data_IF_891516369588
#
_entry.id   IF_891516369588
#
_cell.length_a   1.000
_cell.length_b   1.000
_cell.length_c   1.000
_cell.angle_alpha   90.00
_cell.angle_beta   90.00
_cell.angle_gamma   90.00
#
_symmetry.space_group_name_H-M   'P 1'
#
loop_
_entity.id
_entity.type
_entity.pdbx_description
1 polymer ?
#
# COMPACT_ATOMS: atom_id res chain seq x y z
N UNK A 1 53.05 26.79 91.29
CA UNK A 1 53.76 25.19 90.60
C UNK A 1 55.30 25.57 89.89
N UNK A 2 56.15 25.83 90.01
CA UNK A 2 57.70 25.80 89.64
C UNK A 2 57.88 24.89 88.13
N UNK A 3 58.41 25.05 87.11
CA UNK A 3 58.28 24.25 86.46
C UNK A 3 59.48 24.24 85.54
N UNK A 4 60.39 22.89 85.70
CA UNK A 4 61.50 22.65 84.63
C UNK A 4 61.16 22.16 83.79
N UNK A 5 61.32 21.97 82.30
CA UNK A 5 60.93 21.49 80.98
C UNK A 5 62.36 21.35 80.13
N UNK A 6 62.35 20.63 79.84
CA UNK A 6 63.63 19.86 78.58
C UNK A 6 62.61 18.80 77.52
N UNK A 7 62.66 19.40 76.23
CA UNK A 7 62.52 18.65 75.13
C UNK A 7 63.86 18.00 74.22
N UNK A 8 63.14 16.62 74.27
CA UNK A 8 64.46 15.62 73.68
C UNK A 8 64.52 15.24 72.44
N UNK A 9 65.17 15.35 71.50
CA UNK A 9 65.83 14.62 70.22
C UNK A 9 65.04 12.98 70.34
N UNK A 10 64.92 12.42 69.21
CA UNK A 10 64.91 10.84 69.62
C UNK A 10 66.52 10.28 70.01
N UNK A 11 66.47 9.29 70.82
CA UNK A 11 67.79 8.79 70.91
C UNK A 11 67.91 7.63 69.77
N UNK A 12 68.97 7.83 68.68
CA UNK A 12 68.85 6.87 67.51
C UNK A 12 70.59 5.85 67.66
N UNK A 13 70.86 6.26 68.97
CA UNK A 13 72.16 5.02 69.22
C UNK A 13 71.00 3.90 69.82
N UNK A 14 70.87 2.62 69.23
CA UNK A 14 70.36 1.17 70.05
C UNK A 14 69.19 1.39 69.57
N UNK A 15 68.07 1.26 68.59
CA UNK A 15 67.54 1.24 67.95
C UNK A 15 65.92 1.41 68.88
N UNK A 16 66.48 2.99 69.07
CA UNK A 16 64.58 3.50 69.55
C UNK A 16 64.14 4.37 68.37
N UNK A 17 62.61 4.09 68.27
CA UNK A 17 61.89 5.09 67.41
C UNK A 17 62.92 6.58 67.21
N UNK A 18 63.16 6.98 65.69
CA UNK A 18 63.47 8.01 65.49
C UNK A 18 62.88 8.83 65.50
N UNK A 19 61.22 8.96 65.74
CA UNK A 19 60.13 9.59 65.60
C UNK A 19 59.98 10.30 67.30
N UNK A 20 60.35 9.53 68.09
CA UNK A 20 59.70 10.00 69.41
C UNK A 20 60.28 11.18 70.14
N UNK A 21 59.90 12.18 69.63
CA UNK A 21 60.38 13.52 70.49
C UNK A 21 59.44 13.95 71.64
N UNK A 22 60.11 13.51 72.75
CA UNK A 22 59.33 13.68 73.91
C UNK A 22 59.48 14.95 75.05
N UNK A 23 59.38 15.31 75.84
CA UNK A 23 59.59 15.97 77.18
C UNK A 23 59.76 15.62 78.45
N UNK A 24 60.51 15.60 79.12
CA UNK A 24 60.82 15.81 80.44
C UNK A 24 59.98 17.24 81.20
N UNK A 25 59.12 17.27 82.29
CA UNK A 25 58.64 18.21 82.52
C UNK A 25 58.62 17.55 84.13
N UNK A 26 59.71 18.50 84.99
CA UNK A 26 59.98 18.24 86.63
C UNK A 26 59.06 19.26 87.10
N UNK A 27 58.66 19.23 87.87
CA UNK A 27 57.72 20.34 88.54
C UNK A 27 57.48 20.10 90.35
N UNK A 28 57.38 21.36 90.98
CA UNK A 28 57.83 21.76 92.44
C UNK A 28 56.82 20.74 92.84
N UNK A 29 56.78 20.09 94.07
CA UNK A 29 55.60 19.29 94.56
C UNK A 29 55.17 20.33 95.88
N UNK A 30 55.56 21.61 96.38
CA UNK A 30 55.28 22.74 97.18
C UNK A 30 55.22 24.14 96.29
N UNK A 31 54.34 25.00 96.90
CA UNK A 31 54.45 26.23 96.17
C UNK A 31 55.29 27.13 96.48
N UNK A 32 55.48 28.32 95.86
CA UNK A 32 56.32 29.08 96.55
C UNK A 32 55.50 30.38 97.13
N UNK A 33 55.83 30.56 98.53
CA UNK A 33 55.74 31.46 99.63
C UNK A 33 55.37 32.81 98.97
N UNK A 34 55.08 34.06 99.47
CA UNK A 34 54.85 35.33 99.76
C UNK A 34 56.49 35.91 99.91
N UNK A 35 57.24 34.84 100.61
CA UNK A 35 58.43 35.50 100.82
C UNK A 35 59.29 34.87 100.15
N UNK A 36 59.08 33.67 99.04
CA UNK A 36 60.03 33.16 98.06
C UNK A 36 60.47 31.78 98.50
N UNK A 37 60.38 31.51 99.61
CA UNK A 37 60.21 29.96 100.23
C UNK A 37 59.47 29.10 99.87
N UNK A 38 59.61 27.75 99.80
CA UNK A 38 58.52 26.93 99.90
C UNK A 38 57.67 26.83 100.71
N UNK A 39 55.82 26.49 100.40
CA UNK A 39 55.25 26.51 101.52
C UNK A 39 55.55 24.82 102.19
N UNK A 40 55.03 25.09 103.46
CA UNK A 40 55.11 23.44 104.33
C UNK A 40 54.47 22.71 103.91
N UNK A 41 53.34 22.91 103.45
CA UNK A 41 52.76 21.98 102.95
C UNK A 41 52.76 21.71 101.39
N UNK A 42 52.90 20.13 100.99
CA UNK A 42 52.67 19.77 99.64
C UNK A 42 52.00 19.36 99.06
N UNK A 43 51.81 19.48 97.77
CA UNK A 43 50.87 19.31 96.84
C UNK A 43 50.52 17.71 96.92
N UNK A 44 48.88 17.44 97.36
CA UNK A 44 48.93 16.15 97.30
C UNK A 44 48.24 15.63 95.99
N UNK A 45 47.71 16.64 94.71
CA UNK A 45 46.77 16.31 93.83
C UNK A 45 47.48 15.51 93.43
N UNK A 46 48.54 14.59 93.37
CA UNK A 46 49.24 13.62 92.64
C UNK A 46 49.65 12.34 93.45
N UNK A 47 49.40 12.31 94.74
CA UNK A 47 49.37 11.36 95.67
C UNK A 47 48.48 10.29 95.09
N UNK A 48 48.74 8.79 95.95
CA UNK A 48 48.07 7.83 95.05
C UNK A 48 46.55 7.87 95.24
N UNK A 49 46.11 8.47 96.52
CA UNK A 49 44.39 8.81 96.75
C UNK A 49 43.69 9.45 95.51
N UNK A 50 44.45 10.65 95.37
CA UNK A 50 43.65 11.78 94.49
C UNK A 50 44.36 12.22 93.02
N UNK A 51 45.43 11.08 92.68
CA UNK A 51 46.22 11.41 91.86
C UNK A 51 45.94 10.86 90.81
N UNK A 52 45.01 9.99 90.47
CA UNK A 52 44.51 8.88 89.36
C UNK A 52 43.20 10.20 88.78
N UNK A 53 42.10 11.07 89.13
CA UNK A 53 41.64 11.78 88.61
C UNK A 53 42.27 13.46 88.13
N UNK A 54 43.33 13.85 88.88
CA UNK A 54 44.19 15.00 88.08
C UNK A 54 44.96 14.38 87.05
N UNK A 55 46.26 13.08 86.85
CA UNK A 55 46.30 12.75 86.05
C UNK A 55 45.33 12.40 84.67
N UNK A 56 44.24 11.43 84.57
CA UNK A 56 43.21 12.01 84.36
C UNK A 56 42.60 12.75 83.05
N UNK A 57 42.62 13.81 83.90
CA UNK A 57 42.20 15.44 83.65
C UNK A 57 43.50 15.87 83.12
N UNK A 58 44.62 15.39 83.43
CA UNK A 58 46.04 15.98 82.15
C UNK A 58 45.99 15.57 81.08
N UNK A 59 45.52 14.24 80.89
CA UNK A 59 45.90 13.43 79.43
C UNK A 59 44.89 13.59 78.85
N UNK A 60 43.78 14.27 79.13
CA UNK A 60 42.34 15.21 78.18
C UNK A 60 42.92 16.31 77.88
N UNK A 61 43.45 17.00 78.92
CA UNK A 61 43.57 18.34 78.63
C UNK A 61 45.29 18.29 77.43
N UNK A 62 45.61 17.40 77.68
CA UNK A 62 47.01 17.41 76.69
C UNK A 62 46.85 16.64 75.49
N UNK A 63 45.99 15.74 75.42
CA UNK A 63 45.36 15.08 73.85
C UNK A 63 44.34 16.27 73.34
N UNK A 64 43.68 17.34 73.83
CA UNK A 64 42.98 18.48 73.60
C UNK A 64 44.09 19.82 72.65
N UNK A 65 45.01 19.71 73.45
CA UNK A 65 46.50 20.85 73.24
C UNK A 65 47.07 20.70 71.94
N UNK A 66 47.51 18.84 71.76
CA UNK A 66 47.93 18.47 70.32
C UNK A 66 46.79 18.32 69.70
N UNK A 67 45.54 18.24 69.49
CA UNK A 67 44.76 18.05 68.34
C UNK A 67 44.47 19.30 67.82
N UNK A 68 43.95 20.52 68.67
CA UNK A 68 44.54 21.91 68.50
C UNK A 68 45.76 22.00 67.52
N UNK A 69 46.81 21.89 68.27
CA UNK A 69 47.92 22.37 67.43
C UNK A 69 47.95 21.39 65.81
N UNK A 70 47.44 20.16 66.11
CA UNK A 70 47.38 19.26 64.61
C UNK A 70 46.21 20.13 63.58
N UNK A 71 45.47 20.51 64.36
CA UNK A 71 44.34 20.99 63.09
C UNK A 71 44.42 22.42 63.02
N UNK A 72 45.90 23.14 63.60
CA UNK A 72 46.09 24.13 63.29
C UNK A 72 47.48 24.35 62.29
N UNK A 73 48.12 23.42 61.90
CA UNK A 73 48.91 23.16 60.66
C UNK A 73 48.11 21.97 59.72
N UNK A 74 47.11 21.70 59.70
CA UNK A 74 46.42 21.21 58.56
C UNK A 74 46.22 19.86 58.58
N UNK A 75 46.84 19.09 59.63
CA UNK A 75 46.96 17.46 59.76
C UNK A 75 45.32 17.16 60.64
N UNK A 76 45.13 16.31 59.57
CA UNK A 76 43.27 15.32 59.83
C UNK A 76 43.67 14.35 61.09
N UNK A 77 45.06 13.70 61.74
CA UNK A 77 45.45 13.18 62.65
C UNK A 77 44.98 13.58 63.98
N UNK A 78 44.48 12.56 64.87
CA UNK A 78 44.02 13.35 66.15
C UNK A 78 44.31 12.16 67.33
N UNK A 79 44.70 12.65 68.38
CA UNK A 79 45.29 11.51 69.48
C UNK A 79 44.19 11.35 70.07
N UNK A 80 43.61 10.43 71.35
CA UNK A 80 42.93 10.61 71.82
C UNK A 80 43.91 10.00 73.12
N UNK A 81 43.40 10.62 74.68
CA UNK A 81 43.47 9.80 75.92
C UNK A 81 43.13 9.01 76.26
N UNK A 82 41.80 8.32 75.71
CA UNK A 82 41.33 7.26 75.68
C UNK A 82 41.28 6.12 75.52
N UNK A 83 41.50 4.66 76.29
CA UNK A 83 41.87 3.18 75.34
C UNK A 83 40.87 3.14 73.92
N UNK A 84 41.23 2.19 73.31
CA UNK A 84 40.47 1.40 72.34
C UNK A 84 39.51 1.04 72.78
N UNK A 85 39.05 0.45 73.90
CA UNK A 85 37.77 -0.25 74.40
C UNK A 85 36.67 1.37 74.30
N UNK A 86 37.67 2.31 75.43
CA UNK A 86 36.46 3.12 75.43
C UNK A 86 36.22 4.11 74.36
N UNK A 87 36.87 4.24 73.20
CA UNK A 87 36.86 4.89 72.03
C UNK A 87 35.90 3.48 71.22
N UNK A 88 35.55 2.42 71.42
CA UNK A 88 34.78 1.73 71.02
C UNK A 88 34.86 1.22 69.36
N UNK A 89 35.99 1.67 68.76
CA UNK A 89 36.53 1.40 67.58
C UNK A 89 36.97 -0.12 67.47
N UNK A 90 36.80 -0.76 68.46
CA UNK A 90 37.08 -2.17 67.75
C UNK A 90 38.50 -2.64 67.39
N UNK A 91 39.47 -1.87 67.61
CA UNK A 91 40.55 -2.34 68.00
C UNK A 91 41.56 -2.79 69.02
N UNK A 92 42.24 -4.31 69.43
CA UNK A 92 42.81 -4.52 70.51
C UNK A 92 44.20 -3.66 70.95
N UNK A 93 43.90 -3.58 71.95
CA UNK A 93 44.61 -2.80 73.03
C UNK A 93 46.76 -3.93 73.08
N UNK A 94 47.82 -3.17 72.54
CA UNK A 94 48.94 -3.90 72.75
C UNK A 94 49.17 -3.71 74.72
N UNK A 95 50.03 -4.64 74.55
CA UNK A 95 50.42 -5.05 76.05
C UNK A 95 51.80 -4.24 76.12
N UNK A 96 52.05 -3.45 77.68
CA UNK A 96 53.08 -2.89 78.04
C UNK A 96 54.37 -3.50 77.70
N UNK A 97 55.34 -3.57 76.87
CA UNK A 97 56.72 -4.26 76.78
C UNK A 97 57.33 -4.34 77.91
N UNK A 98 57.85 -2.83 78.19
CA UNK A 98 58.82 -2.75 79.40
C UNK A 98 60.13 -2.91 79.08
N UNK A 99 61.30 -2.40 80.21
CA UNK A 99 62.47 -1.93 79.67
C UNK A 99 63.46 -3.61 79.05
N UNK A 100 63.03 -4.82 79.59
CA UNK A 100 64.11 -5.54 79.94
C UNK A 100 63.30 -6.16 78.41
N UNK A 101 62.19 -6.06 77.73
CA UNK A 101 61.78 -6.47 76.34
C UNK A 101 62.00 -5.69 75.33
N UNK A 102 61.72 -4.48 75.35
CA UNK A 102 62.33 -3.21 74.73
C UNK A 102 64.17 -3.54 74.26
N UNK A 103 64.73 -3.50 75.58
CA UNK A 103 66.07 -4.20 74.83
C UNK A 103 66.39 -5.07 74.50
N UNK A 104 65.83 -6.63 74.79
CA UNK A 104 66.24 -7.65 73.64
C UNK A 104 65.55 -7.41 72.71
N UNK A 105 64.42 -6.61 72.16
CA UNK A 105 63.78 -6.39 70.75
C UNK A 105 64.64 -5.47 69.91
N UNK A 106 65.52 -4.77 70.92
CA UNK A 106 66.95 -4.02 69.78
C UNK A 106 67.64 -4.77 69.57
N UNK A 107 68.09 -5.90 70.22
CA UNK A 107 69.13 -6.98 69.94
C UNK A 107 68.96 -7.95 69.19
N UNK A 108 67.94 -7.49 68.11
CA UNK A 108 66.93 -8.50 67.66
C UNK A 108 66.52 -9.80 67.87
N UNK A 109 66.04 -9.91 69.20
CA UNK A 109 65.74 -10.76 70.16
C UNK A 109 63.91 -10.84 70.10
N UNK A 110 63.54 -12.23 69.76
CA UNK A 110 61.84 -11.73 70.10
C UNK A 110 61.47 -11.96 71.23
N UNK A 111 60.97 -11.88 71.64
CA UNK A 111 59.64 -12.38 73.08
C UNK A 111 58.01 -12.51 72.81
N UNK A 112 57.43 -13.41 73.52
CA UNK A 112 56.29 -13.72 73.37
C UNK A 112 55.20 -12.19 73.31
N UNK A 113 55.91 -11.25 74.24
CA UNK A 113 55.16 -10.44 74.16
C UNK A 113 55.26 -9.10 72.94
N UNK A 114 56.57 -9.09 72.56
CA UNK A 114 56.64 -8.15 70.94
C UNK A 114 56.11 -9.07 70.09
N UNK A 115 55.96 -9.87 70.10
CA UNK A 115 55.55 -11.28 68.86
C UNK A 115 53.62 -10.76 69.08
N UNK A 116 53.28 -10.88 69.96
CA UNK A 116 51.73 -10.63 70.54
C UNK A 116 50.94 -9.12 69.83
N UNK A 117 52.58 -8.27 70.63
CA UNK A 117 51.93 -6.96 69.89
C UNK A 117 51.60 -6.72 68.68
N UNK A 118 52.93 -7.19 67.79
CA UNK A 118 53.14 -7.31 67.03
C UNK A 118 51.86 -7.65 65.58
N UNK A 119 51.38 -8.95 66.57
CA UNK A 119 50.20 -9.19 65.80
C UNK A 119 49.24 -8.73 66.05
N UNK A 120 48.71 -8.03 66.98
CA UNK A 120 47.86 -6.99 67.43
C UNK A 120 47.52 -6.08 66.30
N UNK A 121 48.98 -5.37 66.25
CA UNK A 121 48.81 -4.13 65.40
C UNK A 121 48.67 -4.89 64.00
N UNK A 122 49.01 -5.96 63.61
CA UNK A 122 49.03 -6.56 61.66
C UNK A 122 47.29 -6.55 61.53
N UNK A 123 46.42 -7.01 63.24
CA UNK A 123 44.89 -7.29 63.06
C UNK A 123 44.25 -5.84 62.75
N UNK A 124 44.91 -5.01 63.69
CA UNK A 124 44.25 -3.43 63.71
C UNK A 124 44.02 -2.78 62.13
N UNK A 125 45.35 -3.10 61.86
CA UNK A 125 45.75 -2.52 60.40
C UNK A 125 44.96 -3.46 59.45
N UNK A 126 44.82 -4.90 59.36
CA UNK A 126 44.08 -5.26 58.42
C UNK A 126 42.63 -4.87 58.83
N UNK A 127 42.05 -4.64 59.52
CA UNK A 127 40.68 -4.02 60.21
C UNK A 127 40.48 -2.73 59.32
N UNK A 128 41.20 -1.37 59.85
CA UNK A 128 41.48 -0.66 59.07
C UNK A 128 40.98 -0.21 58.15
N UNK A 129 41.80 -1.61 57.07
CA UNK A 129 42.14 -1.97 55.41
C UNK A 129 40.39 -1.80 54.98
N UNK A 130 40.15 -3.05 55.79
CA UNK A 130 38.92 -3.87 55.80
C UNK A 130 37.94 -2.87 55.86
N UNK A 131 37.51 -1.93 56.74
CA UNK A 131 36.43 -1.35 56.94
C UNK A 131 36.53 -0.10 55.41
N UNK A 132 37.58 0.52 55.08
CA UNK A 132 37.66 1.19 54.02
C UNK A 132 37.20 0.72 52.78
N UNK A 133 37.76 -0.47 52.53
CA UNK A 133 37.19 -1.19 51.65
C UNK A 133 35.85 -1.71 51.46
N UNK A 134 35.50 -1.67 52.19
CA UNK A 134 33.82 -1.83 53.05
C UNK A 134 33.00 -1.05 52.41
N UNK A 135 33.54 0.33 52.92
CA UNK A 135 32.71 1.70 52.82
C UNK A 135 32.76 2.13 51.00
N UNK A 136 33.79 1.87 50.61
CA UNK A 136 33.97 2.27 49.32
C UNK A 136 33.43 1.62 48.36
N UNK A 137 33.34 -0.21 48.68
CA UNK A 137 32.38 -1.05 47.85
C UNK A 137 30.67 -0.41 47.93
N UNK A 138 30.84 -0.33 49.47
CA UNK A 138 29.27 0.44 49.40
C UNK A 138 28.32 1.59 48.96
N UNK A 139 29.77 2.76 48.72
CA UNK A 139 29.59 3.87 47.38
C UNK A 139 29.23 3.46 46.62
N UNK A 140 30.11 2.71 45.70
CA UNK A 140 29.64 1.64 44.32
C UNK A 140 28.83 0.94 44.07
N UNK A 141 27.80 0.33 45.16
CA UNK A 141 26.74 -0.27 45.15
C UNK A 141 25.72 0.74 45.02
N UNK A 142 26.01 1.67 45.59
CA UNK A 142 24.40 3.18 46.03
C UNK A 142 24.88 3.85 44.24
N UNK A 143 26.18 3.58 44.09
CA UNK A 143 26.14 4.72 42.57
C UNK A 143 25.18 3.52 41.30
N UNK A 144 25.87 2.31 41.93
CA UNK A 144 25.35 1.28 40.69
C UNK A 144 23.88 0.67 40.70
N UNK A 145 23.29 1.09 41.94
CA UNK A 145 21.57 0.98 41.97
C UNK A 145 21.26 2.00 41.74
N UNK A 146 21.47 3.02 41.68
CA UNK A 146 20.85 4.59 41.15
C UNK A 146 21.03 4.48 39.40
N UNK A 147 22.34 4.04 38.58
CA UNK A 147 22.30 3.83 37.64
C UNK A 147 21.52 3.09 36.77
N UNK A 148 20.81 1.73 37.66
CA UNK A 148 20.05 0.79 37.39
C UNK A 148 18.46 1.15 36.85
N UNK A 149 18.39 2.23 38.39
CA UNK A 149 17.21 2.44 38.64
C UNK A 149 16.99 3.70 37.57
N UNK A 150 17.53 4.76 36.71
CA UNK A 150 17.93 5.89 35.94
C UNK A 150 17.83 5.06 34.11
N UNK A 151 18.39 3.69 34.03
CA UNK A 151 18.47 2.96 33.15
C UNK A 151 16.82 2.44 32.46
N UNK A 152 16.36 2.00 33.69
CA UNK A 152 15.09 1.00 33.58
C UNK A 152 14.15 2.07 33.43
N UNK A 153 13.85 3.70 34.15
CA UNK A 153 12.90 4.56 33.69
C UNK A 153 13.16 5.02 32.09
N UNK A 154 14.37 5.12 31.79
CA UNK A 154 14.79 5.23 30.34
C UNK A 154 14.23 4.39 29.36
N UNK A 155 14.62 2.86 29.43
CA UNK A 155 13.93 1.93 28.93
C UNK A 155 12.76 1.67 29.20
N UNK A 156 11.72 1.90 30.25
CA UNK A 156 9.96 2.10 30.08
C UNK A 156 9.70 3.69 29.75
N UNK A 157 10.44 4.48 29.24
CA UNK A 157 10.04 5.69 28.42
C UNK A 157 10.13 5.24 26.98
N UNK A 158 11.22 4.48 26.63
CA UNK A 158 11.53 3.86 25.30
C UNK A 158 10.27 2.83 24.49
N UNK A 159 10.07 1.77 25.73
CA UNK A 159 8.88 1.02 25.32
C UNK A 159 7.68 1.91 25.25
N UNK A 160 7.60 2.65 26.44
CA UNK A 160 6.25 3.54 26.12
C UNK A 160 5.94 4.19 24.93
N UNK A 161 7.06 5.45 24.31
CA UNK A 161 7.12 5.80 22.91
C UNK A 161 7.06 4.41 21.29
N UNK A 162 7.57 3.69 21.49
CA UNK A 162 7.32 2.70 20.81
C UNK A 162 6.57 2.26 20.65
N UNK A 163 5.47 2.03 21.61
CA UNK A 163 4.34 1.68 21.64
C UNK A 163 3.18 2.30 21.06
N UNK A 164 3.48 3.99 21.79
CA UNK A 164 2.73 5.11 20.75
C UNK A 164 2.91 4.95 19.30
N UNK A 165 4.43 5.11 18.71
CA UNK A 165 4.78 5.09 17.67
C UNK A 165 3.74 3.74 16.63
N UNK A 166 3.81 2.90 17.53
CA UNK A 166 3.66 1.69 16.88
C UNK A 166 1.82 1.48 16.43
N UNK A 167 1.07 2.01 17.81
CA UNK A 167 -0.70 2.22 17.74
C UNK A 167 -0.91 3.18 16.96
N UNK A 168 0.02 4.61 16.61
CA UNK A 168 -0.25 5.46 15.79
C UNK A 168 0.15 4.84 14.41
N UNK A 169 0.71 3.94 14.11
CA UNK A 169 0.91 4.04 12.59
C UNK A 169 0.15 2.88 12.34
N UNK A 170 -0.48 2.45 13.00
CA UNK A 170 -1.64 1.28 13.12
C UNK A 170 -3.27 1.89 12.60
N UNK A 171 -3.23 3.28 13.97
CA UNK A 171 -4.45 4.05 13.47
C UNK A 171 -4.34 4.54 12.18
N UNK A 172 -3.20 4.91 11.73
CA UNK A 172 -3.16 5.71 10.33
C UNK A 172 -3.20 4.62 9.42
N UNK A 173 -3.02 3.54 9.36
CA UNK A 173 -3.05 2.45 8.29
C UNK A 173 -4.56 2.13 8.12
N UNK A 174 -5.17 1.85 8.98
CA UNK A 174 -6.36 1.85 9.51
C UNK A 174 -7.43 2.64 8.65
N UNK A 175 -6.96 4.21 9.05
CA UNK A 175 -7.64 5.60 8.36
C UNK A 175 -7.15 5.39 6.75
N UNK A 176 -6.57 4.98 6.15
CA UNK A 176 -5.85 4.88 4.67
C UNK A 176 -6.85 4.26 4.01
N UNK A 177 -7.07 2.73 4.59
CA UNK A 177 -7.83 1.63 4.81
C UNK A 177 -8.85 2.30 4.11
N UNK A 178 -9.89 2.71 5.46
CA UNK A 178 -10.97 3.30 5.70
C UNK A 178 -11.10 4.36 4.25
N UNK A 179 -9.94 5.17 4.24
CA UNK A 179 -10.46 6.40 3.30
C UNK A 179 -10.54 5.75 1.32
N UNK A 180 -9.70 4.59 1.45
CA UNK A 180 -9.43 3.93 0.04
C UNK A 180 -10.78 3.27 -0.01
N UNK A 181 -11.75 2.89 0.76
CA UNK A 181 -12.60 2.08 0.78
C UNK A 181 -14.17 3.07 0.02
N UNK A 182 -13.82 4.35 1.38
CA UNK A 182 -14.77 5.43 0.86
C UNK A 182 -14.56 5.64 -0.55
N UNK A 183 -13.51 5.89 -0.99
CA UNK A 183 -13.16 6.50 -2.51
C UNK A 183 -13.75 5.88 -3.55
N UNK A 184 -13.19 4.17 -2.73
CA UNK A 184 -14.08 3.11 -4.33
C UNK A 184 -15.19 2.92 -4.51
N UNK A 185 -16.15 3.31 -2.84
CA UNK A 185 -17.88 3.37 -3.34
C UNK A 185 -18.09 4.63 -3.79
N UNK A 186 -17.30 5.85 -4.02
CA UNK A 186 -17.61 6.73 -4.40
C UNK A 186 -17.60 6.87 -6.24
N UNK A 187 -16.12 5.69 -6.48
CA UNK A 187 -15.91 5.97 -7.83
C UNK A 187 -17.16 5.10 -8.48
N UNK A 188 -17.78 3.91 -7.66
CA UNK A 188 -19.12 3.10 -8.17
C UNK A 188 -20.17 3.75 -8.09
N UNK A 189 -20.38 4.61 -7.37
CA UNK A 189 -21.28 6.04 -7.75
C UNK A 189 -21.26 6.23 -8.30
N UNK A 190 -20.22 7.38 -8.98
CA UNK A 190 -20.23 8.18 -10.34
C UNK A 190 -20.17 7.07 -11.40
N UNK A 191 -19.67 6.25 -11.39
CA UNK A 191 -19.95 4.92 -11.95
C UNK A 191 -21.13 4.64 -13.20
N UNK A 192 -22.35 4.60 -11.66
CA UNK A 192 -23.86 4.32 -11.37
C UNK A 192 -24.12 5.50 -12.10
N UNK A 193 -24.15 6.68 -12.11
CA UNK A 193 -24.70 7.79 -12.29
C UNK A 193 -24.54 8.14 -13.96
N UNK A 194 -23.25 8.13 -14.43
CA UNK A 194 -22.75 8.13 -15.81
C UNK A 194 -23.42 6.94 -16.46
N UNK A 195 -23.38 5.50 -16.39
CA UNK A 195 -24.04 4.85 -16.99
C UNK A 195 -25.16 4.77 -16.67
N UNK A 196 -26.04 5.25 -15.96
CA UNK A 196 -27.59 5.66 -16.18
C UNK A 196 -28.05 6.85 -17.13
N UNK A 197 -27.05 7.66 -16.77
CA UNK A 197 -27.31 9.13 -17.95
C UNK A 197 -27.37 8.66 -19.47
N UNK A 198 -26.11 7.77 -19.66
CA UNK A 198 -26.14 7.19 -21.17
C UNK A 198 -27.34 6.07 -21.19
N UNK A 199 -27.79 5.91 -20.59
CA UNK A 199 -28.92 4.77 -20.58
C UNK A 199 -30.54 5.54 -21.12
N UNK A 200 -30.08 6.67 -19.93
CA UNK A 200 -31.90 7.66 -20.14
C UNK A 200 -31.40 7.81 -21.29
N UNK A 201 -30.82 8.77 -21.67
CA UNK A 201 -30.26 9.38 -23.33
C UNK A 201 -30.66 8.44 -24.29
N UNK A 202 -29.97 7.26 -24.23
CA UNK A 202 -30.34 6.19 -25.48
C UNK A 202 -31.60 6.31 -25.61
N UNK A 203 -32.11 5.52 -24.10
CA UNK A 203 -33.87 5.57 -23.85
C UNK A 203 -34.38 6.37 -24.66
N UNK A 204 -34.23 7.80 -24.32
CA UNK A 204 -34.95 9.20 -24.94
C UNK A 204 -35.11 9.01 -26.02
N UNK A 205 -33.70 9.06 -26.81
CA UNK A 205 -33.54 9.19 -28.29
C UNK A 205 -34.92 7.85 -29.33
N UNK A 206 -34.39 6.93 -28.22
CA UNK A 206 -34.73 5.40 -28.87
C UNK A 206 -36.47 5.49 -28.99
N UNK A 207 -37.32 6.08 -28.00
CA UNK A 207 -38.48 5.94 -28.02
C UNK A 207 -39.14 7.59 -28.62
N UNK A 208 -38.31 8.38 -28.73
CA UNK A 208 -39.10 9.78 -29.39
C UNK A 208 -38.53 8.95 -30.92
N UNK A 209 -37.78 8.30 -31.32
CA UNK A 209 -37.62 7.80 -32.72
C UNK A 209 -38.72 6.91 -33.03
N UNK A 210 -39.09 5.98 -31.96
CA UNK A 210 -40.02 5.17 -32.72
C UNK A 210 -41.57 5.70 -32.37
N UNK A 211 -41.93 6.85 -31.75
CA UNK A 211 -42.77 7.38 -31.74
C UNK A 211 -42.90 8.20 -32.95
N UNK A 212 -42.26 9.01 -33.42
CA UNK A 212 -41.98 10.14 -34.88
C UNK A 212 -42.46 8.57 -35.57
N UNK A 213 -41.88 8.08 -35.83
CA UNK A 213 -42.16 6.68 -36.65
C UNK A 213 -43.55 6.18 -37.03
N UNK A 214 -44.07 6.07 -35.68
CA UNK A 214 -45.37 5.90 -35.56
C UNK A 214 -46.83 6.50 -35.90
N UNK A 215 -46.01 7.63 -35.19
CA UNK A 215 -47.04 8.90 -36.11
C UNK A 215 -46.69 9.10 -37.35
N UNK A 216 -45.98 9.33 -38.03
CA UNK A 216 -45.56 9.71 -39.60
C UNK A 216 -46.10 8.23 -40.16
N UNK A 217 -46.35 7.05 -40.20
CA UNK A 217 -47.30 5.67 -40.45
C UNK A 217 -48.66 6.33 -40.27
N UNK A 218 -48.87 6.81 -39.37
CA UNK A 218 -50.03 7.00 -38.80
C UNK A 218 -50.95 8.19 -39.93
N UNK A 219 -49.95 9.01 -39.84
CA UNK A 219 -50.67 10.35 -40.79
C UNK A 219 -50.46 10.05 -42.34
N UNK A 220 -49.94 8.71 -42.90
CA UNK A 220 -50.11 8.24 -44.01
C UNK A 220 -50.88 6.98 -44.27
N UNK A 221 -51.19 7.08 -43.35
CA UNK A 221 -52.63 5.72 -42.95
C UNK A 221 -54.12 6.63 -43.28
N UNK A 222 -53.84 7.57 -42.64
CA UNK A 222 -55.08 8.25 -42.73
C UNK A 222 -54.88 8.96 -44.08
N UNK A 223 -54.25 9.21 -44.57
CA UNK A 223 -54.16 10.15 -46.07
C UNK A 223 -54.54 9.06 -46.79
N UNK A 224 -54.49 7.61 -46.82
CA UNK A 224 -54.94 6.38 -47.47
C UNK A 224 -56.59 6.75 -47.62
N UNK A 225 -56.97 6.01 -46.12
CA UNK A 225 -58.47 6.37 -45.59
C UNK A 225 -58.89 7.67 -46.61
N UNK A 226 -58.56 8.34 -46.60
CA UNK A 226 -59.05 9.94 -47.12
C UNK A 226 -59.24 9.59 -48.52
N UNK A 227 -58.23 9.02 -48.94
CA UNK A 227 -57.93 8.71 -50.92
C UNK A 227 -59.36 7.71 -50.73
N UNK A 228 -59.39 6.73 -50.23
CA UNK A 228 -60.35 5.37 -50.56
C UNK A 228 -61.97 5.77 -50.32
N UNK A 229 -61.87 7.09 -49.10
CA UNK A 229 -63.39 7.23 -48.96
C UNK A 229 -63.42 8.62 -50.19
N UNK A 230 -62.12 9.10 -51.15
CA UNK A 230 -63.05 10.14 -52.12
C UNK A 230 -63.08 9.58 -53.30
N UNK A 231 -62.50 7.95 -53.55
CA UNK A 231 -62.40 6.99 -54.94
C UNK A 231 -63.55 6.53 -54.30
N UNK A 232 -64.72 6.45 -53.76
CA UNK A 232 -65.29 5.63 -53.18
C UNK A 232 -66.96 6.64 -53.64
N UNK A 233 -66.40 7.78 -53.81
CA UNK A 233 -67.57 8.90 -54.37
C UNK A 233 -67.74 8.74 -56.07
N UNK A 234 -66.30 8.28 -56.16
CA UNK A 234 -66.56 8.82 -58.13
C UNK A 234 -67.78 7.43 -58.65
N UNK A 235 -68.21 7.71 -59.53
CA UNK A 235 -69.14 6.80 -60.70
C UNK A 235 -68.32 6.41 -61.49
N UNK A 236 -68.52 5.13 -61.97
CA UNK A 236 -67.66 4.13 -63.19
C UNK A 236 -66.07 4.38 -62.97
N UNK A 237 -65.61 4.01 -61.55
CA UNK A 237 -64.28 4.71 -61.55
C UNK A 237 -63.53 3.35 -60.85
N UNK A 238 -62.66 2.36 -61.05
CA UNK A 238 -61.78 1.79 -59.87
C UNK A 238 -60.37 2.42 -59.98
N UNK A 239 -59.59 2.00 -58.87
CA UNK A 239 -58.13 1.96 -59.12
C UNK A 239 -57.65 0.62 -58.81
N UNK A 240 -56.17 0.54 -59.65
CA UNK A 240 -55.82 -0.79 -59.59
C UNK A 240 -53.91 -0.39 -59.67
N UNK A 241 -53.50 -1.03 -58.55
CA UNK A 241 -52.03 -0.79 -58.63
C UNK A 241 -51.56 0.27 -59.45
N UNK A 242 -51.99 1.50 -59.01
CA UNK A 242 -52.23 2.94 -58.97
C UNK A 242 -52.38 3.39 -60.23
N UNK A 243 -52.97 2.93 -61.00
CA UNK A 243 -53.81 3.03 -61.86
C UNK A 243 -55.34 3.18 -62.34
N UNK A 244 -55.76 4.56 -62.87
CA UNK A 244 -57.48 4.51 -62.98
C UNK A 244 -58.06 3.60 -64.18
N UNK A 245 -58.99 2.77 -64.07
CA UNK A 245 -59.78 2.08 -64.85
C UNK A 245 -61.51 2.54 -64.88
N UNK A 246 -61.86 2.77 -66.24
CA UNK A 246 -63.74 3.03 -66.17
C UNK A 246 -63.99 2.07 -65.55
N UNK A 247 -65.33 1.20 -64.94
CA UNK A 247 -66.01 -0.05 -64.83
C UNK A 247 -66.22 -0.12 -65.41
N UNK A 248 -66.84 -0.20 -66.23
CA UNK A 248 -67.78 -0.91 -67.44
C UNK A 248 -66.81 -1.24 -68.15
N UNK A 249 -66.26 -0.43 -69.54
CA UNK A 249 -65.19 -1.22 -70.31
C UNK A 249 -63.54 -1.26 -69.77
N UNK A 250 -63.23 -1.30 -68.64
CA UNK A 250 -61.68 -1.76 -68.18
C UNK A 250 -60.71 -1.00 -68.89
N UNK A 251 -61.04 0.17 -69.53
CA UNK A 251 -59.89 1.09 -70.55
C UNK A 251 -59.03 2.24 -69.41
N UNK A 252 -58.18 2.07 -69.45
CA UNK A 252 -57.06 3.06 -68.62
C UNK A 252 -57.92 4.86 -68.93
N UNK A 253 -58.18 5.04 -67.95
CA UNK A 253 -58.76 6.59 -67.65
C UNK A 253 -57.37 7.58 -66.98
N UNK A 254 -57.52 8.84 -67.45
CA UNK A 254 -56.99 10.32 -66.32
C UNK A 254 -58.37 10.92 -65.66
N UNK A 255 -57.99 10.82 -64.51
CA UNK A 255 -59.15 11.87 -63.41
C UNK A 255 -58.34 12.29 -62.81
N UNK A 256 -58.61 13.56 -62.40
CA UNK A 256 -58.24 14.63 -61.48
C UNK A 256 -58.28 14.28 -59.87
N UNK A 257 -57.37 13.80 -59.51
CA UNK A 257 -57.33 13.42 -58.36
C UNK A 257 -56.92 14.48 -57.25
N UNK A 258 -57.09 14.73 -55.71
CA UNK A 258 -57.29 15.57 -54.83
C UNK A 258 -55.80 15.78 -54.69
N UNK A 259 -54.85 17.22 -53.99
CA UNK A 259 -53.50 17.24 -54.16
C UNK A 259 -53.09 16.03 -52.77
N UNK A 260 -53.42 15.30 -51.91
CA UNK A 260 -53.73 14.74 -50.79
C UNK A 260 -53.88 13.64 -51.42
N UNK A 261 -54.26 13.12 -52.60
CA UNK A 261 -53.93 11.79 -52.81
C UNK A 261 -53.27 10.61 -52.91
N UNK A 262 -53.17 9.36 -52.85
CA UNK A 262 -52.95 8.47 -52.15
C UNK A 262 -53.36 7.12 -52.77
N UNK A 263 -52.52 5.95 -53.84
CA UNK A 263 -52.85 5.05 -53.89
C UNK A 263 -52.68 3.87 -52.60
N UNK A 264 -52.99 2.87 -53.30
CA UNK A 264 -52.32 1.63 -52.25
C UNK A 264 -51.20 1.15 -52.47
N UNK A 265 -50.67 1.16 -53.79
CA UNK A 265 -49.03 0.80 -54.48
C UNK A 265 -47.65 2.11 -54.07
N UNK A 266 -48.54 3.21 -53.82
CA UNK A 266 -47.77 4.24 -53.81
C UNK A 266 -47.86 4.23 -51.67
N UNK A 267 -48.96 3.74 -51.11
CA UNK A 267 -49.07 3.51 -49.59
C UNK A 267 -47.68 2.84 -48.95
N UNK A 268 -47.61 1.26 -49.53
CA UNK A 268 -47.09 0.27 -49.53
C UNK A 268 -45.25 0.73 -49.87
N UNK A 269 -44.77 1.59 -51.02
CA UNK A 269 -43.93 2.19 -51.03
C UNK A 269 -43.36 3.14 -50.34
N UNK A 270 -44.60 3.85 -49.85
CA UNK A 270 -44.21 4.96 -48.81
C UNK A 270 -43.51 4.24 -47.32
N UNK A 271 -44.52 3.66 -46.85
CA UNK A 271 -44.28 2.64 -45.51
C UNK A 271 -42.76 1.83 -45.63
N UNK A 272 -42.94 1.16 -46.46
CA UNK A 272 -41.43 0.63 -46.48
C UNK A 272 -40.13 1.71 -46.46
N UNK A 273 -40.44 2.60 -47.04
CA UNK A 273 -39.39 3.76 -47.04
C UNK A 273 -39.39 4.39 -45.72
N UNK A 274 -40.40 4.51 -45.07
CA UNK A 274 -39.91 5.27 -43.65
C UNK A 274 -39.74 4.02 -42.90
N UNK A 275 -40.21 2.70 -43.10
CA UNK A 275 -39.76 1.79 -41.71
C UNK A 275 -38.23 1.30 -42.62
N UNK A 276 -37.91 1.56 -43.24
CA UNK A 276 -36.39 1.46 -43.65
C UNK A 276 -35.17 2.81 -42.86
N UNK A 277 -36.11 3.81 -43.19
CA UNK A 277 -34.93 4.84 -42.82
C UNK A 277 -35.04 5.48 -41.34
N UNK A 278 -36.20 4.93 -40.47
CA UNK A 278 -36.08 4.95 -38.79
C UNK A 278 -35.46 3.57 -38.61
N UNK A 279 -35.58 2.33 -39.41
CA UNK A 279 -34.52 1.32 -38.85
C UNK A 279 -33.60 1.59 -39.18
N UNK A 280 -32.47 2.20 -39.93
CA UNK A 280 -31.17 3.12 -39.77
C UNK A 280 -30.81 3.64 -38.63
N UNK A 281 -31.95 4.81 -38.49
CA UNK A 281 -31.44 5.98 -37.29
C UNK A 281 -31.48 4.58 -36.50
N UNK A 282 -32.58 4.06 -36.04
CA UNK A 282 -32.40 3.18 -34.71
C UNK A 282 -31.03 2.24 -34.50
N UNK A 283 -30.51 1.37 -35.90
CA UNK A 283 -29.23 0.55 -35.98
C UNK A 283 -28.10 1.42 -35.67
N UNK A 284 -28.10 3.11 -36.26
CA UNK A 284 -26.91 4.00 -35.90
C UNK A 284 -27.18 4.13 -34.27
N UNK A 285 -28.14 4.73 -34.11
CA UNK A 285 -28.68 4.89 -32.65
C UNK A 285 -27.63 3.81 -31.13
N UNK A 286 -28.20 2.91 -31.52
CA UNK A 286 -27.86 1.83 -31.40
C UNK A 286 -26.08 1.34 -31.19
N UNK A 287 -25.67 1.51 -32.27
CA UNK A 287 -24.71 0.88 -32.74
C UNK A 287 -23.61 2.22 -31.71
N UNK A 288 -23.98 3.77 -32.07
CA UNK A 288 -23.04 4.68 -31.29
C UNK A 288 -22.97 4.51 -29.80
N UNK A 289 -24.21 4.46 -29.20
CA UNK A 289 -24.29 3.92 -27.94
C UNK A 289 -23.54 2.68 -27.20
N UNK A 290 -23.20 2.08 -27.85
CA UNK A 290 -22.82 0.82 -27.43
C UNK A 290 -23.83 0.23 -25.93
N UNK A 291 -25.15 0.40 -26.61
CA UNK A 291 -26.45 0.15 -25.49
C UNK A 291 -26.05 -1.36 -24.45
N UNK A 292 -26.17 -2.10 -25.25
CA UNK A 292 -25.77 -3.21 -24.78
C UNK A 292 -24.64 -3.42 -23.53
N UNK A 293 -23.30 -3.05 -24.02
CA UNK A 293 -22.36 -2.63 -22.92
C UNK A 293 -22.64 -2.03 -21.68
N UNK A 294 -23.26 -0.74 -22.07
CA UNK A 294 -24.10 0.32 -20.91
C UNK A 294 -25.09 -0.25 -20.05
N UNK A 295 -25.63 -1.23 -20.68
CA UNK A 295 -27.01 -2.08 -19.88
C UNK A 295 -26.19 -3.48 -18.74
N UNK A 296 -25.51 -3.62 -19.86
CA UNK A 296 -24.56 -4.85 -19.22
C UNK A 296 -23.78 -3.96 -17.96
N UNK A 297 -23.39 -2.90 -17.96
CA UNK A 297 -22.08 -2.49 -17.13
C UNK A 297 -22.69 -1.83 -15.35
N UNK A 298 -24.08 -1.06 -15.64
CA UNK A 298 -25.24 -0.81 -15.28
C UNK A 298 -26.13 -1.63 -14.45
N UNK A 299 -26.26 -2.80 -14.69
CA UNK A 299 -26.97 -3.84 -14.17
C UNK A 299 -25.65 -3.86 -13.13
N UNK A 300 -24.21 -4.37 -13.31
CA UNK A 300 -23.11 -4.98 -12.64
C UNK A 300 -22.62 -3.67 -11.54
N UNK A 301 -22.93 -2.99 -12.07
CA UNK A 301 -22.38 -1.59 -10.99
C UNK A 301 -23.67 -1.21 -10.15
N UNK A 302 -24.76 -1.41 -10.51
CA UNK A 302 -25.80 -1.56 -9.77
C UNK A 302 -25.94 -2.88 -8.25
N UNK A 303 -25.34 -3.79 -8.83
CA UNK A 303 -25.48 -5.16 -8.27
C UNK A 303 -24.60 -4.97 -6.92
N UNK A 304 -23.24 -4.19 -7.34
CA UNK A 304 -22.27 -4.16 -6.96
C UNK A 304 -22.29 -2.89 -5.79
N UNK A 305 -23.34 -1.94 -5.84
CA UNK A 305 -23.43 -0.89 -4.66
C UNK A 305 -24.81 -1.87 -3.78
N UNK A 306 -25.86 -2.75 -4.22
CA UNK A 306 -26.69 -3.15 -3.89
C UNK A 306 -26.13 -4.28 -2.58
N UNK A 307 -25.26 -4.89 -3.47
CA UNK A 307 -24.33 -5.73 -2.25
C UNK A 307 -23.92 -5.54 -0.79
N UNK A 308 -23.46 -4.33 -1.20
CA UNK A 308 -23.00 -3.67 0.01
C UNK A 308 -24.55 -3.10 1.20
N UNK A 309 -25.23 -3.15 0.51
CA UNK A 309 -26.59 -2.33 1.50
C UNK A 309 -26.85 -1.09 1.09
N UNK A 310 -25.92 -0.53 0.31
CA UNK A 310 -26.09 0.67 -0.03
C UNK A 310 -27.43 0.84 -1.21
N UNK A 311 -28.12 2.40 -0.98
CA UNK A 311 -29.25 2.61 -1.57
C UNK A 311 -28.49 2.98 -2.87
N UNK A 312 -29.86 2.58 -4.25
CA UNK A 312 -29.10 3.20 -5.64
C UNK A 312 -29.10 5.16 -5.37
N UNK A 313 -27.82 5.97 -5.87
CA UNK A 313 -28.68 6.97 -6.22
C UNK A 313 -29.41 7.18 -7.48
N UNK A 314 -30.54 6.53 -7.48
CA UNK A 314 -31.97 7.14 -8.57
C UNK A 314 -32.58 7.55 -7.51
N UNK A 315 -33.73 8.61 -8.43
CA UNK A 315 -34.44 9.33 -7.57
C UNK A 315 -35.47 7.89 -8.20
N UNK A 316 -36.49 7.47 -6.84
CA UNK A 316 -37.54 6.66 -7.48
C UNK A 316 -38.84 7.22 -8.31
N UNK A 317 -39.23 6.63 -9.14
CA UNK A 317 -39.99 6.88 -10.23
C UNK A 317 -41.24 5.75 -9.87
N UNK A 318 -42.41 6.19 -10.34
CA UNK A 318 -43.60 5.11 -10.17
C UNK A 318 -43.48 4.70 -11.60
N UNK A 319 -43.88 3.01 -11.58
CA UNK A 319 -43.37 2.02 -12.87
C UNK A 319 -44.81 2.60 -13.41
N UNK A 320 -44.69 3.30 -14.70
CA UNK A 320 -45.73 3.27 -15.37
C UNK A 320 -45.85 2.36 -16.82
N UNK A 321 -47.50 2.61 -17.24
CA UNK A 321 -47.98 1.56 -18.18
C UNK A 321 -47.61 1.81 -19.50
N UNK A 322 -46.97 0.89 -20.71
CA UNK A 322 -46.78 1.19 -21.85
C UNK A 322 -48.02 2.09 -22.56
N UNK A 323 -49.05 2.24 -22.53
CA UNK A 323 -50.14 3.21 -22.60
C UNK A 323 -50.06 4.45 -22.56
N UNK A 324 -49.48 4.75 -21.40
CA UNK A 324 -49.08 6.01 -20.31
C UNK A 324 -47.56 6.61 -20.95
N UNK A 325 -46.65 5.46 -21.23
CA UNK A 325 -45.32 6.01 -21.76
C UNK A 325 -45.75 6.59 -23.19
N UNK A 326 -46.65 6.08 -24.23
CA UNK A 326 -47.05 6.53 -25.50
C UNK A 326 -47.89 7.65 -26.02
N UNK A 327 -48.33 8.12 -24.72
CA UNK A 327 -49.58 9.40 -25.04
C UNK A 327 -49.75 10.76 -23.58
N UNK A 328 -48.51 9.97 -22.58
CA UNK A 328 -48.69 11.09 -21.64
C UNK A 328 -47.99 12.22 -21.82
N UNK A 329 -48.37 13.89 -21.47
CA UNK A 329 -48.02 14.83 -21.37
C UNK A 329 -47.22 14.58 -20.58
N UNK A 330 -47.33 14.34 -19.04
CA UNK A 330 -45.67 14.30 -18.10
C UNK A 330 -44.57 13.68 -18.85
N UNK A 331 -42.94 14.72 -18.62
CA UNK A 331 -41.86 13.95 -18.80
C UNK A 331 -41.48 12.26 -18.63
N UNK A 332 -41.96 10.95 -19.74
CA UNK A 332 -41.59 9.95 -18.87
C UNK A 332 -39.76 9.79 -18.75
N UNK A 333 -39.45 9.89 -17.89
CA UNK A 333 -37.89 9.69 -17.44
C UNK A 333 -37.38 8.42 -17.11
N UNK A 334 -36.51 8.19 -18.48
CA UNK A 334 -35.47 6.59 -18.39
C UNK A 334 -34.62 6.31 -17.35
N UNK A 335 -35.00 5.51 -16.44
CA UNK A 335 -33.48 5.57 -15.32
C UNK A 335 -33.44 3.75 -15.10
N UNK A 336 -32.33 3.48 -14.49
CA UNK A 336 -32.38 2.11 -13.97
C UNK A 336 -33.70 1.53 -13.45
N UNK A 337 -34.70 2.11 -12.92
CA UNK A 337 -36.24 1.31 -12.28
C UNK A 337 -36.57 1.27 -14.05
N UNK A 338 -36.61 1.88 -14.86
CA UNK A 338 -37.32 1.44 -15.84
C UNK A 338 -36.24 0.21 -17.26
N UNK A 339 -35.86 -0.47 -16.70
CA UNK A 339 -34.37 -0.83 -17.22
C UNK A 339 -35.33 -2.03 -18.27
N UNK A 340 -36.57 -2.31 -17.61
CA UNK A 340 -37.22 -3.44 -18.31
C UNK A 340 -37.93 -2.92 -19.82
N UNK A 341 -37.72 -1.50 -19.73
CA UNK A 341 -37.93 -1.10 -21.00
C UNK A 341 -37.20 -1.74 -22.01
N UNK A 342 -36.14 -1.66 -21.65
CA UNK A 342 -34.90 -2.07 -22.54
C UNK A 342 -35.38 -3.59 -23.12
N UNK A 343 -35.26 -4.51 -22.36
CA UNK A 343 -35.39 -6.45 -22.36
C UNK A 343 -36.99 -5.74 -23.43
N UNK A 344 -38.32 -5.61 -22.99
CA UNK A 344 -39.39 -5.55 -23.80
C UNK A 344 -38.85 -5.04 -25.35
N UNK A 345 -38.45 -3.65 -25.60
CA UNK A 345 -38.68 -3.11 -27.02
C UNK A 345 -37.15 -2.92 -27.64
N UNK A 346 -36.19 -2.71 -26.66
CA UNK A 346 -34.89 -3.26 -27.58
C UNK A 346 -34.18 -4.11 -27.79
N UNK A 347 -34.21 -5.38 -27.15
CA UNK A 347 -33.29 -6.88 -26.91
C UNK A 347 -34.22 -7.28 -28.38
N UNK A 348 -35.19 -7.24 -28.90
CA UNK A 348 -35.79 -7.58 -29.56
C UNK A 348 -35.68 -7.31 -31.09
N UNK A 349 -35.55 -5.92 -31.22
CA UNK A 349 -35.37 -5.29 -32.13
C UNK A 349 -33.18 -5.41 -32.65
N UNK A 350 -32.38 -6.17 -31.74
CA UNK A 350 -31.18 -6.05 -31.57
C UNK A 350 -31.16 -7.59 -32.33
N UNK A 351 -32.19 -8.84 -31.13
CA UNK A 351 -32.29 -10.22 -32.19
C UNK A 351 -32.53 -9.90 -33.89
N UNK A 352 -33.22 -9.22 -34.47
CA UNK A 352 -33.59 -8.89 -35.79
C UNK A 352 -32.65 -8.34 -36.14
N UNK A 353 -31.64 -7.55 -35.42
CA UNK A 353 -31.09 -6.87 -36.36
C UNK A 353 -29.50 -8.06 -36.63
N UNK A 354 -28.92 -9.14 -35.57
CA UNK A 354 -28.57 -9.60 -35.16
C UNK A 354 -28.35 -10.51 -36.72
N UNK A 355 -29.77 -11.58 -36.65
CA UNK A 355 -30.73 -12.39 -37.39
C UNK A 355 -30.26 -11.63 -39.02
N UNK A 356 -30.38 -11.03 -38.94
CA UNK A 356 -30.47 -10.17 -40.77
C UNK A 356 -29.21 -9.71 -41.08
N UNK A 357 -27.79 -9.41 -40.19
CA UNK A 357 -26.90 -9.57 -40.13
C UNK A 357 -26.26 -10.88 -40.96
N UNK A 358 -26.55 -11.92 -39.81
CA UNK A 358 -26.34 -13.56 -40.16
C UNK A 358 -26.86 -13.80 -41.63
N UNK A 359 -27.75 -13.29 -42.11
CA UNK A 359 -28.50 -13.83 -43.09
C UNK A 359 -27.94 -12.94 -44.34
N UNK A 360 -27.75 -11.97 -44.10
CA UNK A 360 -26.57 -10.81 -45.39
C UNK A 360 -24.92 -11.37 -45.52
N UNK A 361 -24.21 -11.99 -44.27
CA UNK A 361 -23.24 -12.82 -43.83
C UNK A 361 -23.42 -13.78 -44.90
N UNK A 362 -24.38 -14.85 -44.93
CA UNK A 362 -24.45 -16.08 -45.08
C UNK A 362 -24.65 -15.81 -46.65
N UNK A 363 -25.68 -14.79 -46.67
CA UNK A 363 -25.44 -14.69 -48.41
C UNK A 363 -24.28 -14.26 -49.24
N UNK A 364 -23.29 -13.28 -48.89
CA UNK A 364 -21.80 -12.85 -49.08
C UNK A 364 -21.26 -14.29 -49.15
N UNK A 365 -21.14 -14.83 -48.34
CA UNK A 365 -20.67 -15.99 -48.37
C UNK A 365 -20.79 -17.27 -49.45
N UNK A 366 -22.08 -17.23 -49.74
CA UNK A 366 -22.74 -17.79 -51.15
C UNK A 366 -22.05 -17.32 -52.72
N UNK A 367 -22.04 -15.69 -52.20
CA UNK A 367 -21.70 -15.07 -53.25
C UNK A 367 -20.32 -15.37 -53.76
N UNK A 368 -19.32 -15.37 -52.62
CA UNK A 368 -17.89 -15.43 -52.95
C UNK A 368 -17.64 -17.01 -53.55
N UNK A 369 -18.27 -18.27 -52.53
CA UNK A 369 -18.52 -19.41 -53.20
C UNK A 369 -18.90 -19.42 -55.07
N UNK A 370 -19.60 -18.82 -54.94
CA UNK A 370 -20.05 -19.05 -56.55
C UNK A 370 -19.07 -18.13 -57.56
N UNK A 371 -19.07 -17.07 -57.33
CA UNK A 371 -17.42 -16.57 -57.99
C UNK A 371 -15.92 -17.07 -58.13
N UNK A 372 -16.08 -17.68 -56.51
CA UNK A 372 -14.75 -18.68 -56.66
C UNK A 372 -15.04 -19.90 -57.87
N UNK A 373 -16.40 -20.73 -58.21
CA UNK A 373 -16.13 -21.95 -58.82
C UNK A 373 -16.45 -21.17 -60.33
N UNK A 374 -17.01 -19.82 -60.62
CA UNK A 374 -16.72 -19.29 -61.64
C UNK A 374 -15.45 -18.97 -62.46
N UNK A 375 -14.67 -18.48 -61.44
CA UNK A 375 -12.94 -18.51 -61.54
C UNK A 375 -12.30 -19.91 -62.21
N UNK A 376 -12.86 -20.97 -61.22
CA UNK A 376 -12.50 -22.19 -61.50
C UNK A 376 -12.76 -22.74 -62.94
N UNK A 377 -14.17 -22.22 -63.02
CA UNK A 377 -14.80 -23.04 -64.95
C UNK A 377 -14.08 -22.11 -65.75
N UNK A 378 -14.35 -20.96 -65.42
CA UNK A 378 -13.50 -19.91 -66.29
C UNK A 378 -11.54 -20.45 -66.95
N UNK A 379 -10.87 -20.90 -65.86
CA UNK A 379 -9.67 -21.37 -65.77
C UNK A 379 -9.40 -22.43 -66.51
N UNK A 380 -10.39 -23.95 -66.47
CA UNK A 380 -10.60 -25.04 -67.07
C UNK A 380 -11.09 -24.85 -68.50
N UNK A 381 -11.53 -23.83 -69.12
CA UNK A 381 -12.03 -23.79 -70.20
C UNK A 381 -10.86 -22.95 -70.90
N UNK A 382 -10.69 -22.20 -70.37
CA UNK A 382 -9.27 -21.33 -70.90
C UNK A 382 -7.74 -22.64 -71.02
N UNK A 383 -7.88 -23.56 -69.90
CA UNK A 383 -6.81 -24.68 -70.77
C UNK A 383 -7.27 -25.47 -71.60
N UNK A 384 -8.56 -25.47 -71.40
CA UNK A 384 -8.84 -26.25 -73.06
C UNK A 384 -8.75 -25.99 -74.06
N UNK A 385 -9.20 -24.59 -74.67
CA UNK A 385 -9.10 -23.74 -75.53
C UNK A 385 -7.35 -23.65 -75.73
N UNK A 386 -6.60 -23.79 -74.86
CA UNK A 386 -5.39 -23.51 -75.22
C UNK A 386 -5.02 -25.17 -75.84
N UNK A 387 -5.11 -26.53 -74.82
CA UNK A 387 -5.40 -27.67 -75.62
C UNK A 387 -5.71 -27.99 -77.32
N UNK A 388 -6.74 -27.80 -77.15
CA UNK A 388 -7.03 -27.47 -78.68
C UNK A 388 -6.51 -26.96 -80.04
N UNK A 389 -5.90 -25.30 -79.31
CA UNK A 389 -5.24 -25.09 -80.62
C UNK A 389 -4.07 -25.25 -80.67
N UNK A 390 -3.00 -26.27 -79.46
CA UNK A 390 -2.06 -26.30 -79.46
C UNK A 390 -2.47 -28.24 -80.59
N UNK A 391 -3.24 -29.17 -80.31
CA UNK A 391 -3.87 -29.97 -80.93
C UNK A 391 -3.70 -30.05 -82.53
N UNK A 392 -4.39 -28.57 -82.96
CA UNK A 392 -4.87 -27.98 -84.12
C UNK A 392 -3.45 -27.96 -84.86
N UNK A 393 -2.45 -26.96 -83.72
CA UNK A 393 -1.22 -26.49 -84.57
C UNK A 393 -0.34 -27.84 -84.73
N UNK A 394 -0.22 -29.38 -83.77
CA UNK A 394 0.13 -30.36 -84.05
C UNK A 394 -0.39 -30.79 -85.52
N UNK A 395 -2.02 -30.79 -85.76
CA UNK A 395 -2.66 -31.60 -87.00
C UNK A 395 -2.14 -30.46 -88.13
N UNK A 396 -1.77 -29.30 -88.26
CA UNK A 396 -1.91 -28.58 -89.23
C UNK A 396 0.16 -28.91 -89.42
N UNK A 397 0.79 -29.10 -89.03
CA UNK A 397 1.77 -29.74 -88.75
C UNK A 397 2.15 -30.70 -89.82
N UNK A 398 1.55 -31.68 -89.62
CA UNK A 398 1.36 -33.10 -89.51
C UNK A 398 0.90 -33.41 -91.15
N UNK A 399 -0.44 -32.56 -91.14
CA UNK A 399 -0.14 -32.55 -92.44
C UNK A 399 -0.08 -31.88 -93.50
N UNK A 400 0.88 -30.64 -93.23
CA UNK A 400 1.89 -30.08 -93.91
C UNK A 400 2.85 -30.63 -94.26
N UNK A 401 3.62 -31.64 -93.39
CA UNK A 401 4.44 -32.83 -93.19
C UNK A 401 3.89 -33.90 -94.30
N UNK A 402 2.86 -34.57 -94.32
CA UNK A 402 2.46 -35.47 -95.38
C UNK A 402 2.00 -34.54 -96.61
N UNK A 403 1.65 -33.26 -97.02
CA UNK A 403 1.84 -32.83 -98.20
C UNK A 403 3.22 -32.82 -98.86
N UNK A 404 4.19 -32.47 -97.79
CA UNK A 404 5.52 -32.42 -98.37
C UNK A 404 5.92 -34.28 -98.42
N UNK A 405 5.24 -35.09 -97.76
CA UNK A 405 5.94 -36.50 -98.02
C UNK A 405 5.40 -36.68 -99.52
N UNK A 406 3.78 -36.68 -99.60
CA UNK A 406 3.25 -37.18 -100.81
C UNK A 406 3.58 -36.63 -102.03
N UNK A 407 4.07 -34.85 -101.91
CA UNK A 407 5.09 -34.18 -103.31
C UNK A 407 6.32 -35.08 -103.73
N UNK A 408 7.09 -35.39 -102.68
CA UNK A 408 8.16 -35.94 -103.10
C UNK A 408 8.05 -37.64 -103.38
N UNK A 409 6.43 -38.21 -103.17
CA UNK A 409 6.19 -39.36 -103.77
C UNK A 409 6.01 -39.25 -105.27
N UNK A 410 5.07 -38.05 -105.66
CA UNK A 410 4.49 -37.69 -106.45
C UNK A 410 6.16 -37.14 -108.19
N UNK A 411 7.39 -36.83 -107.18
CA UNK A 411 8.30 -36.64 -107.94
C UNK A 411 9.11 -37.66 -108.16
N UNK A 412 9.28 -38.67 -107.64
CA UNK A 412 9.55 -40.14 -107.40
C UNK A 412 8.73 -41.22 -108.41
N UNK A 413 7.17 -40.98 -109.05
CA UNK A 413 6.43 -41.61 -109.52
C UNK A 413 6.92 -41.10 -110.92
N UNK A 414 7.81 -40.95 -111.87
CA UNK A 414 7.61 -41.08 -113.10
C UNK A 414 7.53 -42.17 -114.21
N UNK A 415 6.40 -42.61 -114.46
CA UNK A 415 6.70 -43.74 -115.62
C UNK A 415 7.40 -43.37 -116.77
N UNK A 416 7.98 -44.44 -117.39
CA UNK A 416 8.59 -43.99 -119.02
C UNK A 416 8.23 -43.73 -120.27
N UNK A 417 8.43 -43.00 -120.98
CA UNK A 417 7.54 -42.79 -121.97
C UNK A 417 7.11 -43.95 -123.34
N UNK A 418 6.15 -43.74 -124.29
CA UNK A 418 5.67 -44.47 -125.12
C UNK A 418 5.68 -43.73 -126.13
N UNK A 419 4.91 -44.35 -127.51
CA UNK A 419 5.65 -43.65 -128.52
C UNK A 419 4.73 -43.28 -129.34
N UNK A 420 5.17 -42.00 -130.55
CA UNK A 420 4.41 -41.25 -131.35
C UNK A 420 4.34 -42.07 -132.87
N UNK A 421 2.93 -41.82 -133.06
CA UNK A 421 2.42 -42.62 -134.18
C UNK A 421 1.91 -41.58 -135.34
N UNK A 422 2.27 -41.30 -136.15
CA UNK A 422 2.07 -40.25 -137.36
C UNK A 422 0.80 -40.34 -137.72
N UNK A 423 0.31 -39.66 -138.17
CA UNK A 423 -0.86 -39.76 -139.46
C UNK A 423 -0.04 -38.55 -140.47
N UNK A 424 -0.46 -38.96 -141.90
CA UNK A 424 -0.26 -38.07 -142.91
C UNK A 424 -1.18 -38.95 -143.87
N UNK A 425 -1.81 -38.35 -144.84
CA UNK A 425 -2.91 -37.15 -144.85
C UNK A 425 -4.22 -37.30 -145.46
#
# INVERSE_FOLDING_TARGET
MIVDAAIHAPHIEGGSDDRNYHAHVMFTTRAISKTGDFESKKYRDFSRDDGTKTVSHWREHFADLVNTQLEQIGSTERVSHLSYKDLSNGLEATVHEGYAVTQLRRLGIDTEISLANDAIRQRNAEKTVNEQVIKELDQEITVSERLICDLREEKSEYDRKQAETQKAATIAAQRKIEHDREQAKQLDRDKFLQLQDRYKNFADSYFITINNKNQVLNDISEQLERSKKWLSKQRDVYERAGIFYHAMTHDMISINTPNDWLSSVQFDRKKKEIERQYQTQIIELISDSNIEIVVRDLRKTAAKILERGEDLPVNHQEKQTFFKKLFAKKEYVHSYETLSDYDEHVVPMLKKIEIRQKHIEHQKEKQLEREKLDEIEKKRYEQEVRQIKLENEKRYESERNQRYQSQRDFETEQPKPRPKNDFEP
#
